data_IF_871899826254
#
_entry.id   IF_871899826254
#
_cell.length_a   1.000
_cell.length_b   1.000
_cell.length_c   1.000
_cell.angle_alpha   90.00
_cell.angle_beta   90.00
_cell.angle_gamma   90.00
#
_symmetry.space_group_name_H-M   'P 1'
#
loop_
_entity.id
_entity.type
_entity.pdbx_description
1 polymer ?
#
# COMPACT_ATOMS: atom_id res chain seq x y z
N UNK A 1 13.94 -5.08 -4.01
CA UNK A 1 12.24 -4.61 -4.41
C UNK A 1 11.99 -4.16 -5.75
N UNK A 2 11.05 -4.84 -6.82
CA UNK A 2 11.12 -4.38 -8.08
C UNK A 2 10.50 -2.94 -7.88
N UNK A 3 10.57 -2.07 -8.73
CA UNK A 3 10.29 -0.69 -9.00
C UNK A 3 8.99 -0.02 -8.81
N UNK A 4 8.01 -0.77 -9.86
CA UNK A 4 6.98 -0.81 -9.68
C UNK A 4 6.15 -1.61 -8.41
N UNK A 5 6.70 -2.29 -7.28
CA UNK A 5 6.13 -2.59 -6.46
C UNK A 5 6.56 -1.94 -5.30
N UNK A 6 7.58 -0.94 -5.18
CA UNK A 6 7.74 0.38 -4.51
C UNK A 6 6.52 1.47 -5.08
N UNK A 7 6.48 1.27 -6.03
CA UNK A 7 5.41 2.86 -6.67
C UNK A 7 3.92 2.70 -6.24
N UNK A 8 3.91 1.12 -6.33
CA UNK A 8 2.27 0.66 -5.69
C UNK A 8 2.38 0.82 -4.37
N UNK A 9 2.76 0.52 -3.25
CA UNK A 9 3.39 0.74 -2.20
C UNK A 9 2.94 2.00 -1.39
N UNK A 10 3.85 2.97 -2.21
CA UNK A 10 3.44 4.39 -2.11
C UNK A 10 2.25 4.81 -2.29
N UNK A 11 2.24 4.95 -3.25
CA UNK A 11 0.51 4.72 -3.99
C UNK A 11 -1.01 4.31 -3.16
N UNK A 12 -0.71 3.13 -2.65
CA UNK A 12 -1.43 2.18 -1.86
C UNK A 12 -1.73 3.48 -0.70
N UNK A 13 -0.31 3.55 0.03
CA UNK A 13 -0.49 3.96 1.45
C UNK A 13 -0.66 5.40 1.17
N UNK A 14 -0.72 6.33 0.80
CA UNK A 14 -1.16 7.60 0.04
C UNK A 14 -2.63 7.87 -0.12
N UNK A 15 -3.16 6.38 -1.23
CA UNK A 15 -5.01 7.04 -1.02
C UNK A 15 -5.46 6.25 0.16
N UNK A 16 -4.80 5.01 1.13
CA UNK A 16 -5.80 4.78 2.41
C UNK A 16 -5.52 6.13 3.35
N UNK A 17 -4.05 6.85 3.20
CA UNK A 17 -4.44 7.97 4.05
C UNK A 17 -5.31 9.28 3.36
N UNK A 18 -5.00 9.81 2.53
CA UNK A 18 -5.99 10.51 1.93
C UNK A 18 -7.18 10.28 1.94
N UNK A 19 -7.54 9.29 1.77
CA UNK A 19 -9.03 9.08 1.95
C UNK A 19 -9.66 8.09 3.16
N UNK A 20 -8.92 7.52 4.08
CA UNK A 20 -9.04 7.07 5.36
C UNK A 20 -9.95 5.59 4.81
N UNK A 21 -9.72 5.40 3.54
CA UNK A 21 -10.30 3.62 2.85
C UNK A 21 -9.40 2.81 3.87
N UNK A 22 -10.21 1.89 3.94
CA UNK A 22 -9.68 0.77 4.62
C UNK A 22 -9.44 -0.33 3.73
N UNK A 23 -8.04 -1.22 4.10
CA UNK A 23 -7.03 -2.15 3.14
C UNK A 23 -8.09 -3.32 2.51
N UNK A 24 -9.49 -3.22 2.71
CA UNK A 24 -10.02 -4.04 1.34
C UNK A 24 -10.96 -3.12 0.45
N UNK A 25 -11.03 -1.80 0.22
CA UNK A 25 -11.73 -1.06 -0.21
C UNK A 25 -10.09 -0.70 -1.24
N UNK A 26 -9.38 0.11 -0.24
CA UNK A 26 -8.00 -0.16 -1.62
C UNK A 26 -7.82 -1.26 -2.27
N UNK A 27 -7.80 -2.12 -1.78
CA UNK A 27 -7.57 -3.52 -2.62
C UNK A 27 -8.23 -4.14 -4.03
N UNK A 28 -10.01 -3.80 -3.86
CA UNK A 28 -10.56 -3.35 -5.01
C UNK A 28 -9.99 -1.85 -6.00
N UNK A 29 -9.61 -1.00 -5.06
CA UNK A 29 -9.36 0.29 -6.67
C UNK A 29 -7.89 -0.05 -6.93
N UNK A 30 -6.91 -0.42 -6.15
CA UNK A 30 -5.20 -0.91 -7.39
C UNK A 30 -5.57 -2.31 -7.40
N UNK A 31 -6.98 -3.08 -7.45
CA UNK A 31 -6.84 -4.58 -8.78
C UNK A 31 -6.23 -5.79 -8.06
N UNK A 32 -5.76 -5.48 -6.84
CA UNK A 32 -5.10 -6.68 -6.13
C UNK A 32 -5.50 -7.12 -4.90
N UNK A 33 -4.83 -8.28 -4.24
CA UNK A 33 -5.90 -8.90 -2.90
C UNK A 33 -5.62 -8.08 -1.70
N UNK A 34 -6.19 -8.29 -0.42
CA UNK A 34 -6.45 -7.56 0.49
C UNK A 34 -4.97 -7.74 1.22
N UNK A 35 -4.64 -9.61 1.01
CA UNK A 35 -3.36 -9.90 1.66
C UNK A 35 -2.16 -8.79 0.96
N UNK A 36 -1.98 -8.58 -0.31
CA UNK A 36 -1.01 -7.92 -0.79
C UNK A 36 -0.98 -6.31 -0.24
N UNK A 37 -2.33 -5.81 -0.13
CA UNK A 37 -2.30 -4.80 0.25
C UNK A 37 -1.48 -4.52 1.86
N UNK A 38 -1.89 -5.73 2.31
CA UNK A 38 -1.51 -5.57 4.04
C UNK A 38 -0.17 -5.87 4.55
N UNK A 39 0.56 -6.45 2.89
CA UNK A 39 1.88 -6.68 3.43
C UNK A 39 2.72 -5.77 2.78
N UNK A 40 1.95 -4.87 1.33
CA UNK A 40 2.71 -3.07 1.08
C UNK A 40 2.57 -2.28 2.43
N UNK A 41 1.31 -2.00 3.01
CA UNK A 41 1.37 -1.49 4.42
C UNK A 41 2.04 -1.85 5.55
N UNK A 42 2.35 -3.09 6.11
CA UNK A 42 2.97 -3.26 7.60
C UNK A 42 4.41 -3.89 7.08
N UNK A 43 4.86 -4.42 5.49
CA UNK A 43 5.87 -4.97 6.14
C UNK A 43 6.75 -4.41 4.73
N UNK A 44 6.37 -3.40 4.00
CA UNK A 44 7.17 -2.95 3.05
C UNK A 44 7.08 -1.28 2.67
N UNK A 45 6.06 -1.01 3.48
CA UNK A 45 6.42 0.45 3.26
C UNK A 45 7.47 1.01 4.42
N UNK A 46 7.45 0.25 5.43
CA UNK A 46 8.63 0.83 6.70
C UNK A 46 10.13 0.50 6.41
N UNK A 47 9.86 -0.46 5.25
CA UNK A 47 11.42 -0.41 3.90
C UNK A 47 11.51 0.75 3.20
N UNK A 48 10.80 1.49 2.73
CA UNK A 48 10.55 2.30 1.79
C UNK A 48 10.67 3.54 2.61
N UNK A 49 10.08 4.00 3.79
CA UNK A 49 9.66 5.26 4.49
C UNK A 49 9.40 4.49 5.76
N UNK A 50 10.58 5.14 6.59
CA UNK A 50 10.79 4.61 8.04
C UNK A 50 10.19 6.01 8.57
N UNK A 51 9.71 6.42 8.64
CA UNK A 51 9.24 8.00 9.31
C UNK A 51 7.57 8.03 9.31
N UNK A 52 6.91 6.88 8.50
CA UNK A 52 5.51 6.83 8.34
C UNK A 52 4.61 5.77 8.96
#
# INVERSE_FOLDING_TARGET
MRDYIRKRVVDVSLYIVKTNATVRQAALVFGVSKSTVHKDVTERLPRINKEL
#
